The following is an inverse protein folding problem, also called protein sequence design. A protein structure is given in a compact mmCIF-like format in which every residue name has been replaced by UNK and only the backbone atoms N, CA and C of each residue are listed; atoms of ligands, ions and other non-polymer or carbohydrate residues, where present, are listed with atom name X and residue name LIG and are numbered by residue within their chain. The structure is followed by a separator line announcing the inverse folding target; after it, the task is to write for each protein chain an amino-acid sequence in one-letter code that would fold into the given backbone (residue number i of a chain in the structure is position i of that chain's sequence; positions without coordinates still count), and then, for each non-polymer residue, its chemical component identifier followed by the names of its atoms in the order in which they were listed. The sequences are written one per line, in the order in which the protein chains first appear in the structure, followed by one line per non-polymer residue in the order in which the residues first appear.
data_IF_383204056450
#
_entry.id   IF_383204056450
#
_cell.length_a   1.000
_cell.length_b   1.000
_cell.length_c   1.000
_cell.angle_alpha   90.00
_cell.angle_beta   90.00
_cell.angle_gamma   90.00
#
_symmetry.space_group_name_H-M   'P 1'
#
loop_
_entity.id
_entity.type
_entity.pdbx_description
1 polymer ?
#
# COMPACT_ATOMS: atom_id res chain seq x y z
N UNK A 1 1.23 55.41 -11.59
CA UNK A 1 2.56 56.37 -11.05
C UNK A 1 1.71 56.48 -9.94
N UNK A 2 2.46 56.05 -9.00
CA UNK A 2 2.40 56.05 -7.07
C UNK A 2 1.91 57.20 -6.41
N UNK A 3 1.34 57.27 -5.47
CA UNK A 3 1.56 57.57 -4.59
C UNK A 3 0.72 57.55 -3.69
N UNK A 4 0.77 56.68 -1.96
CA UNK A 4 0.43 56.16 -1.00
C UNK A 4 -0.14 57.11 0.25
N UNK A 5 -1.05 56.34 0.79
CA UNK A 5 -1.63 57.25 2.21
C UNK A 5 -2.54 56.18 2.51
N UNK A 6 -1.66 55.64 3.47
CA UNK A 6 -2.68 54.75 4.53
C UNK A 6 -2.85 55.44 5.73
N UNK A 7 -3.96 55.09 5.96
CA UNK A 7 -4.79 55.75 7.54
C UNK A 7 -4.48 54.55 8.52
N UNK A 8 -3.67 55.23 9.69
CA UNK A 8 -4.41 54.27 11.06
C UNK A 8 -4.38 54.72 12.05
N UNK A 9 -5.24 55.37 12.91
CA UNK A 9 -5.55 56.07 14.00
C UNK A 9 -6.07 55.28 15.02
N UNK A 10 -5.71 55.61 16.34
CA UNK A 10 -5.60 54.75 17.81
C UNK A 10 -6.66 55.14 18.09
N UNK A 11 -7.68 54.12 18.90
CA UNK A 11 -8.47 54.13 20.07
C UNK A 11 -7.76 52.80 21.03
N UNK A 12 -7.21 52.96 22.10
CA UNK A 12 -7.72 53.31 23.19
C UNK A 12 -8.61 52.39 24.44
N UNK A 13 -8.48 51.75 25.53
CA UNK A 13 -7.05 52.40 26.30
C UNK A 13 -8.16 51.74 27.96
N UNK A 14 -7.24 50.84 28.64
CA UNK A 14 -7.66 50.49 29.86
C UNK A 14 -7.49 49.16 30.68
N UNK A 15 -6.67 48.77 31.31
CA UNK A 15 -5.65 49.80 32.56
C UNK A 15 -6.33 48.63 33.80
N UNK A 16 -5.99 48.35 34.41
CA UNK A 16 -5.46 48.55 35.80
C UNK A 16 -4.72 46.74 36.72
N UNK A 17 -4.08 47.25 37.80
CA UNK A 17 -3.34 46.30 38.25
C UNK A 17 -3.88 46.20 39.48
N UNK A 18 -2.93 44.69 39.70
CA UNK A 18 -2.79 44.51 41.45
C UNK A 18 -3.45 43.21 42.16
N UNK A 19 -3.24 42.34 42.45
CA UNK A 19 -1.57 42.08 43.76
C UNK A 19 -1.85 40.52 43.96
N UNK A 20 -0.74 40.01 44.26
CA UNK A 20 -0.61 38.78 45.23
C UNK A 20 -1.14 38.21 46.13
N UNK A 21 -1.19 36.82 45.70
CA UNK A 21 -1.66 35.87 47.33
C UNK A 21 -1.20 34.80 46.66
N UNK A 22 -0.44 33.75 47.38
CA UNK A 22 -0.20 32.53 47.19
C UNK A 22 -1.29 31.05 47.89
N UNK A 23 -1.59 30.46 47.55
CA UNK A 23 -1.61 29.35 48.09
C UNK A 23 -1.31 27.89 47.59
N UNK A 24 -0.61 26.96 48.01
CA UNK A 24 -0.37 25.53 47.10
C UNK A 24 -1.54 24.58 47.86
N UNK A 25 -2.68 24.33 47.06
CA UNK A 25 -3.35 23.20 47.30
C UNK A 25 -3.00 22.03 46.01
N UNK A 26 -2.20 20.73 46.79
CA UNK A 26 -1.80 19.62 46.17
C UNK A 26 -3.41 18.76 45.76
N UNK A 27 -3.24 19.21 44.32
CA UNK A 27 -4.32 17.49 43.53
C UNK A 27 -3.49 16.78 43.14
N UNK A 28 -2.97 15.83 43.38
CA UNK A 28 -1.90 14.90 43.29
C UNK A 28 -3.18 13.88 43.59
N UNK A 29 -3.56 13.58 42.89
CA UNK A 29 -5.15 12.24 42.23
C UNK A 29 -5.56 12.18 41.12
N UNK A 30 -5.28 12.65 40.35
CA UNK A 30 -6.10 12.89 38.86
C UNK A 30 -5.33 12.31 37.72
N UNK A 31 -3.71 12.68 37.81
CA UNK A 31 -2.93 13.04 37.04
C UNK A 31 -2.19 11.41 37.03
N UNK A 32 -2.25 10.09 37.52
CA UNK A 32 -1.75 8.95 37.33
C UNK A 32 -2.56 8.19 36.20
N UNK A 33 -3.77 8.63 35.66
CA UNK A 33 -4.74 7.67 35.09
C UNK A 33 -4.86 7.63 33.31
N UNK A 34 -3.87 8.88 33.42
CA UNK A 34 -3.63 9.75 31.96
C UNK A 34 -2.70 9.95 31.23
N UNK A 35 -1.74 9.20 31.48
CA UNK A 35 -0.31 9.34 30.77
C UNK A 35 0.13 8.20 30.28
N UNK A 36 -0.44 7.20 29.98
CA UNK A 36 -0.13 5.77 29.56
C UNK A 36 -0.63 6.51 27.63
N UNK A 37 -1.03 7.87 27.20
CA UNK A 37 -1.43 8.12 26.03
C UNK A 37 -0.34 8.38 25.45
N UNK A 38 -0.05 7.26 23.90
CA UNK A 38 0.80 7.54 22.92
C UNK A 38 2.16 7.74 23.14
N UNK A 39 2.79 6.68 23.41
CA UNK A 39 4.27 6.92 23.08
C UNK A 39 4.50 7.54 21.67
N UNK A 40 4.87 8.12 21.70
CA UNK A 40 6.00 9.13 20.39
C UNK A 40 6.25 7.88 19.39
N UNK A 41 5.57 8.00 18.23
CA UNK A 41 5.68 7.01 17.01
C UNK A 41 7.19 7.14 16.34
N UNK A 42 8.13 8.08 16.51
CA UNK A 42 9.48 8.04 16.42
C UNK A 42 10.41 7.30 17.80
N UNK A 43 9.93 7.16 19.30
CA UNK A 43 10.45 6.87 19.93
C UNK A 43 10.28 5.08 19.99
N UNK A 44 8.84 4.70 19.78
CA UNK A 44 8.22 3.45 19.76
C UNK A 44 8.89 2.43 18.33
N UNK A 45 8.92 3.38 17.13
CA UNK A 45 10.11 2.71 16.01
C UNK A 45 11.55 2.40 16.68
N UNK A 46 12.07 3.55 16.81
CA UNK A 46 13.29 3.39 17.23
C UNK A 46 13.65 2.58 18.04
N UNK A 47 13.10 1.98 19.14
CA UNK A 47 13.19 0.76 19.86
C UNK A 47 12.72 -0.26 19.17
N UNK A 48 12.11 -0.39 18.52
CA UNK A 48 11.48 -2.31 17.24
C UNK A 48 12.62 -2.24 16.49
N UNK A 49 13.42 -1.03 16.00
CA UNK A 49 14.63 -1.65 15.12
C UNK A 49 15.57 -1.46 16.13
N UNK A 50 16.01 -1.56 17.48
CA UNK A 50 17.22 -1.36 18.00
C UNK A 50 17.37 -3.07 18.71
N UNK A 51 15.70 -2.87 19.13
CA UNK A 51 15.74 -4.79 19.84
C UNK A 51 14.98 -5.56 18.61
N UNK A 52 15.11 -5.71 17.09
CA UNK A 52 14.60 -6.26 16.36
C UNK A 52 14.94 -7.69 16.61
N UNK A 53 16.00 -8.48 17.54
CA UNK A 53 16.26 -9.51 17.62
C UNK A 53 15.51 -10.53 18.38
N UNK A 54 14.53 -9.52 19.50
CA UNK A 54 13.76 -9.39 20.61
C UNK A 54 12.69 -9.55 19.80
N UNK A 55 12.14 -8.61 19.03
CA UNK A 55 10.83 -8.69 18.95
C UNK A 55 10.70 -9.28 17.66
N UNK A 56 11.25 -10.05 16.46
CA UNK A 56 11.34 -11.12 15.59
C UNK A 56 10.85 -12.69 16.30
N UNK A 57 11.83 -12.66 17.81
CA UNK A 57 11.70 -14.16 18.51
C UNK A 57 10.21 -14.44 19.41
N UNK A 58 9.29 -13.25 19.63
CA UNK A 58 8.33 -13.04 20.42
C UNK A 58 7.01 -12.99 19.82
N UNK A 59 6.05 -13.93 19.62
CA UNK A 59 4.79 -13.93 18.71
C UNK A 59 4.03 -12.46 18.85
N UNK A 60 4.03 -12.52 20.37
CA UNK A 60 2.70 -10.94 20.78
C UNK A 60 3.77 -9.66 20.48
N UNK A 61 4.80 -9.44 20.13
CA UNK A 61 6.14 -8.17 19.67
C UNK A 61 5.61 -8.26 18.07
N UNK A 62 6.15 -9.11 17.60
CA UNK A 62 5.51 -9.32 15.83
C UNK A 62 4.20 -8.55 15.46
N UNK A 63 3.00 -9.34 16.72
CA UNK A 63 1.88 -8.68 15.93
C UNK A 63 2.03 -6.79 16.40
N UNK A 64 2.43 -6.74 17.38
CA UNK A 64 2.57 -5.41 18.20
C UNK A 64 3.15 -4.49 16.35
N UNK A 65 4.30 -5.15 15.95
CA UNK A 65 4.89 -4.62 14.59
C UNK A 65 3.82 -4.72 13.67
N UNK A 66 3.39 -5.68 13.07
CA UNK A 66 2.24 -5.81 12.35
C UNK A 66 1.26 -4.59 12.92
N UNK A 67 0.80 -4.37 13.55
CA UNK A 67 -0.40 -2.78 14.08
C UNK A 67 -0.10 -1.71 13.34
N UNK A 68 1.65 -2.06 13.97
CA UNK A 68 2.46 -0.30 13.50
C UNK A 68 2.62 -0.61 12.37
N UNK A 69 3.13 -1.28 11.65
CA UNK A 69 2.59 -1.12 9.73
C UNK A 69 1.63 -0.71 9.35
N UNK A 70 0.51 -0.92 9.94
CA UNK A 70 -0.96 -0.58 9.13
C UNK A 70 -0.85 0.78 9.32
N UNK A 71 -0.75 0.88 11.26
CA UNK A 71 -0.82 2.85 11.23
C UNK A 71 0.15 3.59 10.41
N UNK A 72 1.44 3.36 10.02
CA UNK A 72 2.45 3.83 9.44
C UNK A 72 3.91 3.48 9.44
N UNK A 73 4.93 2.99 8.97
CA UNK A 73 5.99 3.13 9.19
C UNK A 73 6.32 4.82 8.28
N UNK A 74 7.18 5.56 9.61
CA UNK A 74 7.65 6.69 9.31
C UNK A 74 8.76 7.18 8.07
N UNK A 75 8.95 7.51 7.40
CA UNK A 75 9.79 7.72 5.83
C UNK A 75 11.16 7.51 6.84
N UNK A 76 11.35 7.86 7.26
CA UNK A 76 12.80 7.89 8.01
C UNK A 76 13.36 6.14 8.20
N UNK A 77 12.34 5.86 8.62
CA UNK A 77 12.34 4.31 9.07
C UNK A 77 11.78 3.32 8.24
N UNK A 78 12.06 3.63 7.01
CA UNK A 78 11.34 2.64 6.10
C UNK A 78 12.71 1.83 5.42
N UNK A 79 13.58 2.63 5.24
CA UNK A 79 14.84 2.15 4.80
C UNK A 79 15.56 0.93 5.89
N UNK A 80 15.21 1.24 6.77
CA UNK A 80 15.74 0.10 8.01
C UNK A 80 14.81 -0.64 8.22
N UNK A 81 13.27 -0.67 8.72
CA UNK A 81 11.84 -1.61 8.68
C UNK A 81 12.33 -2.16 7.73
N UNK A 82 12.22 -1.73 6.09
CA UNK A 82 11.66 -2.58 5.00
C UNK A 82 13.17 -3.68 5.18
N UNK A 83 14.43 -4.06 5.23
CA UNK A 83 15.10 -4.93 5.71
C UNK A 83 14.87 -5.66 6.41
N UNK A 84 14.82 -5.19 7.89
CA UNK A 84 14.33 -6.08 9.05
C UNK A 84 12.91 -7.14 8.50
N UNK A 85 11.91 -6.27 8.15
CA UNK A 85 10.90 -7.33 7.56
C UNK A 85 11.12 -8.43 6.51
N UNK A 86 11.79 -8.13 5.87
CA UNK A 86 12.50 -9.12 4.57
C UNK A 86 13.66 -9.74 4.88
N UNK A 87 14.01 -9.57 6.44
CA UNK A 87 15.37 -10.07 6.90
C UNK A 87 16.76 -10.10 5.69
N UNK A 88 16.57 -9.14 5.09
CA UNK A 88 17.88 -8.82 4.34
C UNK A 88 19.67 -8.47 5.06
N UNK A 89 19.64 -8.35 6.09
CA UNK A 89 20.42 -7.90 6.86
C UNK A 89 21.55 -9.28 6.58
N UNK A 90 20.51 -10.63 6.94
CA UNK A 90 21.63 -11.87 7.21
C UNK A 90 21.99 -12.05 5.84
N UNK A 91 21.17 -11.86 4.29
CA UNK A 91 21.22 -12.56 3.05
C UNK A 91 22.85 -12.33 3.03
N UNK A 92 23.43 -13.56 2.19
CA UNK A 92 24.86 -14.08 1.60
C UNK A 92 24.92 -13.14 0.26
N UNK A 93 23.94 -12.83 -0.40
CA UNK A 93 23.85 -11.86 -1.27
C UNK A 93 24.48 -10.62 -1.31
N UNK A 94 24.72 -9.97 -0.39
CA UNK A 94 24.98 -8.75 -0.01
C UNK A 94 26.95 -9.04 -0.66
N UNK A 95 27.47 -9.74 -0.03
CA UNK A 95 28.77 -10.09 -0.66
C UNK A 95 28.92 -10.76 -2.08
N UNK A 96 28.03 -10.90 -2.59
CA UNK A 96 28.35 -11.33 -4.11
C UNK A 96 27.26 -10.14 -5.16
N UNK A 97 27.20 -9.27 -4.31
CA UNK A 97 26.26 -8.22 -5.83
C UNK A 97 27.86 -7.04 -6.01
N UNK A 98 28.90 -6.99 -5.46
CA UNK A 98 29.98 -6.17 -6.40
C UNK A 98 30.61 -7.18 -7.64
N UNK A 99 29.99 -8.91 -7.52
CA UNK A 99 30.71 -9.52 -8.58
C UNK A 99 29.28 -9.94 -9.70
N UNK A 100 28.50 -9.68 -8.82
CA UNK A 100 27.10 -9.28 -9.83
C UNK A 100 27.06 -8.42 -10.82
N UNK A 101 27.41 -7.54 -10.21
CA UNK A 101 27.73 -5.47 -11.00
C UNK A 101 28.73 -5.78 -12.32
N UNK A 102 29.57 -7.02 -12.25
CA UNK A 102 30.47 -7.30 -13.58
C UNK A 102 30.57 -7.94 -14.11
N UNK A 103 29.04 -8.64 -14.12
CA UNK A 103 28.69 -9.76 -15.03
C UNK A 103 27.62 -9.34 -16.38
N UNK A 104 27.41 -8.86 -17.07
CA UNK A 104 26.71 -8.37 -18.73
C UNK A 104 25.32 -9.81 -18.03
N UNK A 105 24.24 -9.01 -18.32
CA UNK A 105 22.83 -9.32 -18.44
C UNK A 105 21.71 -9.64 -19.57
N UNK A 106 21.63 -10.38 -20.51
CA UNK A 106 21.04 -11.06 -21.12
C UNK A 106 19.41 -10.31 -21.69
N UNK A 107 19.44 -9.95 -20.49
CA UNK A 107 17.98 -8.61 -21.02
C UNK A 107 18.51 -7.26 -20.41
N UNK A 108 19.68 -6.83 -20.60
CA UNK A 108 20.10 -5.38 -20.31
C UNK A 108 19.32 -3.89 -21.37
N UNK A 109 18.92 -4.54 -22.47
CA UNK A 109 18.10 -3.82 -23.29
C UNK A 109 16.97 -3.77 -22.60
N UNK A 110 16.12 -4.52 -22.28
CA UNK A 110 14.98 -4.95 -21.64
C UNK A 110 14.94 -4.18 -20.50
N UNK A 111 15.76 -3.84 -19.81
CA UNK A 111 16.07 -3.93 -17.93
C UNK A 111 16.26 -1.76 -18.50
N UNK A 112 17.16 -1.42 -19.21
CA UNK A 112 17.62 0.09 -19.59
C UNK A 112 15.81 0.56 -20.34
N UNK A 113 15.50 -0.35 -21.32
CA UNK A 113 14.04 0.25 -22.01
C UNK A 113 12.83 0.45 -20.34
N UNK A 114 13.17 -0.81 -19.62
CA UNK A 114 12.10 -0.52 -17.95
C UNK A 114 12.56 0.51 -17.48
N UNK A 115 13.99 0.84 -17.38
CA UNK A 115 14.01 2.13 -16.61
C UNK A 115 13.60 3.21 -16.92
N UNK A 116 13.80 3.66 -18.69
CA UNK A 116 13.31 4.52 -19.00
C UNK A 116 11.80 4.94 -19.51
N UNK A 117 11.07 3.43 -19.10
CA UNK A 117 9.58 3.59 -19.28
C UNK A 117 8.81 2.83 -17.78
N UNK A 118 9.55 3.35 -16.80
CA UNK A 118 8.96 2.69 -15.81
C UNK A 118 7.94 4.40 -15.68
N UNK A 119 6.65 3.51 -15.93
CA UNK A 119 5.54 3.99 -17.16
C UNK A 119 5.48 3.80 -18.79
N UNK A 120 4.33 3.13 -19.44
CA UNK A 120 3.01 2.94 -18.88
C UNK A 120 2.66 1.02 -19.58
N UNK A 121 3.23 0.52 -20.65
CA UNK A 121 2.85 -0.92 -21.28
C UNK A 121 3.77 -1.98 -21.20
N UNK A 122 4.03 -3.33 -20.78
CA UNK A 122 4.29 -3.86 -21.01
C UNK A 122 4.01 -5.34 -21.39
N UNK A 123 4.23 -5.85 -22.71
CA UNK A 123 3.83 -7.13 -22.75
C UNK A 123 3.91 -8.39 -22.63
N UNK A 124 5.79 -8.35 -21.35
CA UNK A 124 5.92 -9.70 -21.39
C UNK A 124 5.12 -10.09 -19.99
N UNK A 125 4.31 -9.15 -19.48
CA UNK A 125 3.03 -9.55 -18.70
C UNK A 125 1.78 -9.33 -18.48
N UNK A 126 1.59 -9.45 -19.69
CA UNK A 126 0.18 -9.38 -20.34
C UNK A 126 -0.21 -11.12 -20.66
N UNK A 127 0.43 -11.28 -19.62
CA UNK A 127 -0.75 -13.23 -19.60
C UNK A 127 -1.79 -12.92 -19.33
N UNK A 128 -2.83 -13.22 -19.94
CA UNK A 128 -3.91 -13.22 -19.44
C UNK A 128 -4.00 -14.83 -18.63
N UNK A 129 -4.79 -14.49 -17.87
CA UNK A 129 -4.78 -15.39 -16.75
C UNK A 129 -3.92 -15.35 -15.34
N UNK A 130 -3.32 -15.34 -15.31
CA UNK A 130 -2.17 -14.95 -14.38
C UNK A 130 -2.70 -15.15 -13.12
N UNK A 131 -1.96 -15.96 -12.10
CA UNK A 131 -2.56 -16.19 -10.91
C UNK A 131 -3.44 -15.20 -9.63
N UNK A 132 -2.81 -14.31 -9.77
CA UNK A 132 -3.16 -12.65 -9.08
C UNK A 132 -4.16 -12.00 -10.03
N UNK A 133 -3.97 -12.34 -10.89
CA UNK A 133 -5.77 -11.94 -12.18
C UNK A 133 -6.65 -13.03 -12.09
N UNK A 134 -6.61 -13.80 -11.85
CA UNK A 134 -7.48 -15.34 -12.31
C UNK A 134 -7.97 -14.91 -10.40
N UNK A 135 -7.31 -14.95 -9.56
CA UNK A 135 -8.19 -15.13 -8.04
C UNK A 135 -8.64 -13.61 -8.14
N UNK A 136 -8.21 -12.13 -8.13
CA UNK A 136 -8.80 -11.62 -8.58
C UNK A 136 -10.55 -11.11 -9.25
N UNK A 137 -10.58 -11.83 -10.31
CA UNK A 137 -11.43 -12.12 -10.99
C UNK A 137 -12.44 -13.20 -10.07
N UNK A 138 -12.19 -14.22 -10.28
CA UNK A 138 -12.99 -15.28 -9.20
C UNK A 138 -13.71 -14.56 -7.71
N UNK A 139 -12.90 -13.78 -7.05
CA UNK A 139 -13.22 -12.96 -5.62
C UNK A 139 -14.61 -11.97 -6.67
N UNK A 140 -14.00 -11.11 -7.77
CA UNK A 140 -15.17 -9.89 -8.08
C UNK A 140 -16.09 -10.60 -8.62
N UNK A 141 -16.32 -11.97 -9.47
CA UNK A 141 -17.81 -12.81 -9.68
C UNK A 141 -18.40 -13.13 -8.39
N UNK A 142 -17.70 -13.00 -7.12
CA UNK A 142 -18.69 -13.13 -5.77
C UNK A 142 -19.17 -12.22 -5.03
N UNK A 143 -18.01 -11.53 -5.28
CA UNK A 143 -18.60 -10.46 -4.31
C UNK A 143 -19.05 -8.81 -4.87
N UNK A 144 -19.03 -8.76 -6.12
CA UNK A 144 -19.35 -7.70 -7.18
C UNK A 144 -20.02 -8.47 -8.17
N UNK A 145 -21.12 -9.42 -8.32
CA UNK A 145 -21.63 -9.52 -9.52
C UNK A 145 -22.00 -8.67 -10.26
N UNK A 146 -22.19 -7.63 -10.44
CA UNK A 146 -23.14 -7.08 -11.45
C UNK A 146 -22.14 -5.86 -12.03
N UNK A 147 -20.81 -5.51 -11.74
CA UNK A 147 -19.95 -5.18 -12.04
C UNK A 147 -18.87 -6.05 -12.75
N UNK A 148 -18.99 -7.72 -12.32
CA UNK A 148 -18.64 -8.36 -13.13
C UNK A 148 -19.55 -8.74 -14.83
N UNK A 149 -20.75 -8.65 -14.52
CA UNK A 149 -21.69 -9.23 -15.44
C UNK A 149 -20.86 -7.64 -16.41
N UNK A 150 -21.00 -6.67 -16.44
CA UNK A 150 -21.09 -5.12 -16.82
C UNK A 150 -19.52 -5.67 -17.44
N UNK A 151 -18.50 -5.97 -16.94
CA UNK A 151 -16.97 -6.07 -17.26
C UNK A 151 -17.34 -7.13 -18.32
N UNK A 152 -17.88 -8.13 -18.52
CA UNK A 152 -17.76 -9.36 -19.37
C UNK A 152 -18.77 -8.77 -20.91
N UNK A 153 -19.81 -8.31 -20.24
CA UNK A 153 -20.57 -7.23 -21.63
C UNK A 153 -19.77 -6.45 -22.13
N UNK A 154 -18.96 -5.57 -22.04
CA UNK A 154 -17.80 -4.57 -22.44
C UNK A 154 -16.48 -5.58 -22.80
N UNK A 155 -16.45 -6.98 -22.84
CA UNK A 155 -15.04 -7.45 -23.02
C UNK A 155 -14.13 -7.20 -22.60
N UNK A 156 -14.34 -6.63 -21.22
CA UNK A 156 -13.42 -5.89 -20.29
C UNK A 156 -12.51 -6.63 -19.39
N UNK A 157 -11.38 -7.01 -19.63
CA UNK A 157 -10.53 -8.58 -19.09
C UNK A 157 -9.78 -7.80 -17.75
N UNK A 158 -10.21 -8.34 -16.82
CA UNK A 158 -9.18 -8.00 -15.58
C UNK A 158 -7.85 -7.89 -15.89
N UNK A 159 -6.82 -8.39 -16.85
CA UNK A 159 -5.49 -8.19 -17.30
C UNK A 159 -5.03 -6.40 -17.76
N UNK A 160 -6.32 -5.81 -17.87
CA UNK A 160 -6.60 -4.74 -18.84
C UNK A 160 -5.99 -3.29 -17.54
N UNK A 161 -6.57 -3.87 -16.24
CA UNK A 161 -6.49 -2.83 -14.99
C UNK A 161 -5.90 -3.84 -13.77
N UNK A 162 -6.07 -4.82 -13.63
CA UNK A 162 -5.49 -5.18 -12.56
C UNK A 162 -3.77 -5.54 -12.57
N UNK A 163 -3.18 -5.94 -14.24
CA UNK A 163 -1.76 -6.46 -14.13
C UNK A 163 -0.76 -5.96 -13.57
N UNK A 164 -0.97 -4.52 -13.48
CA UNK A 164 -0.27 -3.43 -12.57
C UNK A 164 0.06 -3.78 -11.22
N UNK A 165 -1.41 -3.74 -10.74
CA UNK A 165 -1.32 -3.81 -9.21
C UNK A 165 -0.85 -4.72 -8.67
N UNK A 166 -1.00 -6.49 -9.42
CA UNK A 166 -0.39 -6.94 -9.00
C UNK A 166 1.70 -7.17 -8.95
N UNK A 167 2.18 -6.89 -10.14
CA UNK A 167 3.47 -6.67 -10.55
C UNK A 167 3.87 -5.67 -9.85
N UNK A 168 3.51 -4.52 -9.74
CA UNK A 168 4.26 -3.53 -9.14
C UNK A 168 3.70 -3.37 -7.57
N UNK A 169 2.39 -4.02 -6.87
CA UNK A 169 2.42 -3.97 -5.97
C UNK A 169 1.57 -2.46 -5.82
N UNK A 170 0.91 -1.76 -6.88
CA UNK A 170 0.87 -0.74 -7.14
C UNK A 170 1.51 0.66 -6.99
N UNK A 171 2.85 0.35 -7.34
CA UNK A 171 3.21 1.33 -7.47
C UNK A 171 3.66 2.06 -8.94
N UNK A 172 3.19 1.15 -9.23
CA UNK A 172 3.00 2.17 -10.47
C UNK A 172 1.66 2.92 -11.02
N UNK A 173 0.35 2.46 -9.83
CA UNK A 173 -0.63 2.85 -10.01
C UNK A 173 -1.29 4.27 -9.29
N UNK A 174 -0.58 3.99 -8.07
CA UNK A 174 -0.87 5.40 -6.81
C UNK A 174 0.28 6.03 -6.76
N UNK A 175 0.02 7.48 -6.34
CA UNK A 175 0.99 8.08 -6.30
C UNK A 175 1.73 7.53 -4.61
N UNK A 176 3.27 7.92 -4.87
CA UNK A 176 4.11 7.63 -3.65
C UNK A 176 3.60 7.67 -2.16
N UNK A 177 2.82 8.09 -1.53
CA UNK A 177 2.60 8.43 -0.23
C UNK A 177 1.58 7.04 0.08
N UNK A 178 0.95 6.75 -1.15
CA UNK A 178 -0.56 5.84 -1.03
C UNK A 178 0.73 4.51 -1.28
N UNK A 179 1.36 4.39 -2.77
CA UNK A 179 2.10 3.41 -2.58
C UNK A 179 3.05 2.42 -1.93
N UNK A 180 3.67 3.75 -1.22
CA UNK A 180 4.53 3.59 -0.43
C UNK A 180 3.88 2.40 1.03
N UNK A 181 2.33 2.85 1.45
CA UNK A 181 1.72 2.21 2.56
C UNK A 181 1.28 1.15 2.02
N UNK A 182 1.09 0.45 1.10
CA UNK A 182 0.42 -0.65 0.41
C UNK A 182 2.08 -1.62 0.38
N UNK A 183 3.38 -0.78 0.40
CA UNK A 183 4.23 -1.47 0.32
C UNK A 183 4.61 -2.07 1.75
N UNK A 184 4.42 -0.84 2.58
CA UNK A 184 4.97 -1.27 4.13
C UNK A 184 4.10 -2.15 4.21
N UNK A 185 2.49 -2.10 4.27
CA UNK A 185 1.77 -3.35 4.68
C UNK A 185 2.34 -5.32 3.79
N UNK A 186 2.40 -4.30 2.90
CA UNK A 186 3.17 -5.98 2.24
C UNK A 186 4.72 -6.78 2.25
N UNK A 187 5.36 -5.84 2.57
CA UNK A 187 6.49 -6.41 3.32
C UNK A 187 6.12 -6.87 4.78
N UNK A 188 5.05 -6.50 5.32
CA UNK A 188 4.82 -7.16 6.68
C UNK A 188 3.78 -8.55 6.75
N UNK A 189 2.69 -8.59 5.37
CA UNK A 189 1.96 -9.51 5.70
C UNK A 189 1.78 -10.28 4.04
N UNK A 190 2.61 -10.26 3.47
CA UNK A 190 2.61 -10.18 2.04
C UNK A 190 1.39 -9.99 0.94
N UNK A 191 1.14 -10.50 -0.07
CA UNK A 191 0.19 -10.45 -1.10
C UNK A 191 -0.81 -10.21 -0.92
N UNK A 192 -1.55 -10.34 0.16
CA UNK A 192 -2.94 -10.27 0.63
C UNK A 192 -3.41 -8.71 0.67
N UNK A 193 -2.87 -8.01 0.94
CA UNK A 193 -2.90 -6.43 1.00
C UNK A 193 -3.23 -6.00 -0.51
N UNK A 194 -2.62 -6.51 -1.21
CA UNK A 194 -3.19 -6.63 -3.06
C UNK A 194 -3.97 -6.99 -3.34
N UNK A 195 -4.66 -7.87 -2.65
CA UNK A 195 -6.04 -8.64 -3.38
C UNK A 195 -7.51 -7.36 -2.62
N UNK A 196 -6.61 -7.22 -1.37
CA UNK A 196 -7.49 -6.22 -0.21
C UNK A 196 -7.53 -4.77 -0.94
N UNK A 197 -6.75 -4.26 -1.68
CA UNK A 197 -6.94 -3.27 -2.23
C UNK A 197 -7.71 -2.92 -3.93
N UNK A 198 -7.07 -4.13 -4.16
CA UNK A 198 -7.91 -4.05 -5.92
C UNK A 198 -9.45 -4.14 -5.73
N UNK A 199 -9.92 -5.24 -4.62
CA UNK A 199 -11.52 -5.27 -4.27
C UNK A 199 -11.62 -3.84 -3.51
N UNK A 200 -11.23 -3.26 -3.03
CA UNK A 200 -11.46 -1.75 -1.78
C UNK A 200 -11.87 -0.93 -3.20
N UNK A 201 -10.56 -0.63 -4.01
CA UNK A 201 -10.79 0.25 -5.55
C UNK A 201 -12.11 -0.33 -6.34
N UNK A 202 -11.98 -1.10 -6.48
CA UNK A 202 -13.32 -1.31 -7.18
C UNK A 202 -14.77 -1.50 -6.47
N UNK A 203 -14.91 -1.57 -5.00
CA UNK A 203 -16.25 -1.74 -4.39
C UNK A 203 -16.40 -0.14 -4.40
N UNK A 204 -15.42 1.35 -4.43
CA UNK A 204 -15.52 2.22 -4.15
C UNK A 204 -15.96 2.71 -5.48
N UNK A 205 -15.52 2.46 -6.49
CA UNK A 205 -16.15 2.77 -7.47
C UNK A 205 -17.03 2.67 -8.31
N UNK A 206 -17.59 1.56 -8.14
CA UNK A 206 -18.76 0.53 -8.80
C UNK A 206 -19.67 1.08 -9.49
N UNK A 207 -20.25 2.44 -8.38
CA UNK A 207 -21.51 3.41 -9.33
C UNK A 207 -20.94 3.71 -10.58
N UNK A 208 -19.86 4.23 -10.71
CA UNK A 208 -19.48 4.80 -12.06
C UNK A 208 -19.12 4.03 -12.96
N UNK A 209 -18.52 3.02 -12.76
CA UNK A 209 -17.50 1.70 -13.17
C UNK A 209 -19.23 1.38 -14.19
N UNK A 210 -19.84 1.01 -13.53
CA UNK A 210 -21.34 0.32 -14.09
C UNK A 210 -21.88 1.51 -15.20
N UNK A 211 -21.35 2.63 -15.34
CA UNK A 211 -21.85 3.39 -16.26
C UNK A 211 -21.34 3.87 -17.66
N UNK A 212 -19.78 3.06 -17.40
CA UNK A 212 -19.07 3.36 -18.34
C UNK A 212 -18.83 2.39 -19.54
N UNK A 213 -18.37 2.66 -20.62
CA UNK A 213 -17.92 1.28 -21.48
C UNK A 213 -16.34 0.92 -21.24
N UNK A 214 -15.65 0.04 -22.05
CA UNK A 214 -14.42 -0.17 -21.76
C UNK A 214 -13.55 0.82 -21.79
N UNK A 215 -13.72 1.54 -22.72
CA UNK A 215 -12.43 3.06 -22.85
C UNK A 215 -12.85 3.91 -22.03
N UNK A 216 -13.89 3.87 -21.52
CA UNK A 216 -14.43 5.09 -20.13
C UNK A 216 -13.75 4.44 -18.78
N UNK A 217 -14.18 3.21 -19.17
CA UNK A 217 -13.82 2.29 -17.66
C UNK A 217 -12.00 2.35 -17.53
N UNK A 218 -11.27 1.82 -18.72
CA UNK A 218 -10.08 2.04 -18.88
C UNK A 218 -9.61 3.44 -18.66
N UNK A 219 -9.95 4.72 -19.06
CA UNK A 219 -9.69 6.17 -18.61
C UNK A 219 -9.51 6.31 -17.09
N UNK A 220 -10.58 5.71 -16.49
CA UNK A 220 -11.00 6.08 -15.05
C UNK A 220 -10.52 5.33 -14.01
N UNK A 221 -9.91 4.09 -14.19
CA UNK A 221 -8.55 3.60 -13.46
C UNK A 221 -7.42 3.89 -13.79
N UNK A 222 -6.84 4.67 -15.08
CA UNK A 222 -5.89 5.21 -15.65
C UNK A 222 -5.53 6.94 -14.61
N UNK A 223 -6.63 7.49 -14.74
CA UNK A 223 -6.80 8.96 -14.78
C UNK A 223 -7.68 9.42 -13.46
N UNK A 224 -8.27 8.95 -13.25
CA UNK A 224 -9.49 8.99 -12.32
C UNK A 224 -9.06 8.53 -10.69
N UNK A 225 -8.73 7.45 -10.82
CA UNK A 225 -8.89 6.39 -9.30
C UNK A 225 -7.74 6.73 -8.75
N UNK A 226 -6.42 6.96 -9.48
CA UNK A 226 -5.15 7.15 -8.56
C UNK A 226 -5.15 8.66 -7.89
N UNK A 227 -6.02 9.56 -8.21
CA UNK A 227 -6.21 10.65 -7.66
C UNK A 227 -6.95 10.99 -6.50
N UNK A 228 -8.17 9.99 -6.43
CA UNK A 228 -8.83 9.69 -5.54
C UNK A 228 -8.68 10.06 -4.14
N UNK A 229 -7.49 9.66 -3.74
CA UNK A 229 -6.51 9.37 -2.47
C UNK A 229 -5.60 10.59 -2.00
N UNK A 230 -5.93 11.87 -2.98
CA UNK A 230 -4.63 12.67 -3.11
C UNK A 230 -4.84 13.73 -1.07
N UNK A 231 -6.08 13.06 -0.83
CA UNK A 231 -6.01 13.47 0.63
C UNK A 231 -4.76 12.37 2.04
N UNK A 232 -4.57 11.26 1.27
CA UNK A 232 -3.60 11.03 2.05
C UNK A 232 -4.14 9.33 1.51
N UNK A 233 -3.77 8.53 2.35
CA UNK A 233 -3.72 6.72 1.82
C UNK A 233 -4.94 6.01 3.21
N UNK A 234 -4.96 6.64 4.41
CA UNK A 234 -6.23 6.15 5.36
C UNK A 234 -7.34 5.74 5.14
N UNK A 235 -8.12 6.37 4.11
CA UNK A 235 -9.51 6.17 3.40
C UNK A 235 -9.31 4.77 2.36
N UNK A 236 -8.13 4.59 2.01
CA UNK A 236 -7.87 3.30 0.93
C UNK A 236 -7.59 1.90 2.01
N UNK A 237 -6.75 2.56 2.92
CA UNK A 237 -6.07 1.53 3.86
C UNK A 237 -7.09 0.71 4.87
N UNK A 238 -8.09 1.55 5.49
CA UNK A 238 -9.02 1.13 6.22
C UNK A 238 -10.26 0.44 4.93
N UNK A 239 -10.47 0.94 3.78
CA UNK A 239 -11.28 0.26 3.08
C UNK A 239 -11.04 -1.25 2.75
N UNK A 240 -9.58 -1.34 2.17
CA UNK A 240 -9.30 -2.48 2.11
C UNK A 240 -9.55 -3.78 3.33
N UNK A 241 -9.28 -2.76 4.46
CA UNK A 241 -9.18 -4.13 5.64
C UNK A 241 -11.00 -4.09 5.86
N UNK A 242 -11.87 -3.51 5.56
CA UNK A 242 -13.27 -3.69 5.67
C UNK A 242 -13.50 -4.86 4.38
N UNK A 243 -12.58 -5.07 3.13
CA UNK A 243 -13.13 -6.02 2.30
C UNK A 243 -12.95 -7.42 2.67
N UNK A 244 -14.19 -8.26 2.84
CA UNK A 244 -14.07 -9.62 3.01
C UNK A 244 -13.27 -10.38 2.85
N UNK A 245 -12.12 -10.87 3.19
CA UNK A 245 -11.52 -11.80 2.85
C UNK A 245 -11.40 -13.36 3.20
N UNK A 246 -11.55 -14.41 2.55
CA UNK A 246 -11.19 -15.52 3.11
C UNK A 246 -9.39 -16.20 2.64
N UNK A 247 -9.02 -16.11 3.82
CA UNK A 247 -7.52 -16.45 3.06
C UNK A 247 -7.53 -17.91 3.17
N UNK A 248 -8.33 -19.17 3.44
CA UNK A 248 -8.41 -20.43 3.46
C UNK A 248 -8.94 -20.39 1.43
N UNK A 249 -9.82 -19.72 1.66
CA UNK A 249 -10.52 -19.89 -0.06
C UNK A 249 -9.14 -19.81 -0.90
N UNK A 250 -8.60 -18.61 -0.71
CA UNK A 250 -7.66 -18.12 -1.18
C UNK A 250 -6.27 -18.94 -1.37
N UNK A 251 -6.14 -19.63 -0.46
CA UNK A 251 -4.83 -21.00 -0.73
C UNK A 251 -5.82 -21.49 -1.90
N UNK A 252 -7.07 -21.95 -1.49
CA UNK A 252 -7.57 -23.19 -2.13
C UNK A 252 -7.35 -23.03 -3.95
N UNK A 253 -7.84 -21.47 -4.24
CA UNK A 253 -7.71 -21.37 -5.39
C UNK A 253 -6.76 -21.18 -6.09
N UNK A 254 -5.48 -20.58 -5.49
CA UNK A 254 -4.01 -20.75 -5.82
C UNK A 254 -3.73 -22.12 -5.88
N UNK A 255 -3.64 -23.03 -5.30
CA UNK A 255 -3.52 -24.81 -5.26
C UNK A 255 -4.24 -25.40 -6.69
N UNK A 256 -5.62 -24.70 -6.96
CA UNK A 256 -6.29 -24.89 -8.06
C UNK A 256 -5.62 -24.68 -9.26
N UNK A 257 -5.03 -23.05 -9.46
CA UNK A 257 -4.25 -22.64 -10.14
C UNK A 257 -3.08 -23.24 -10.75
N UNK A 258 -1.96 -23.60 -9.63
CA UNK A 258 -0.76 -24.17 -9.96
C UNK A 258 -1.41 -25.76 -10.26
N UNK A 259 -2.21 -26.59 -10.07
CA UNK A 259 -2.87 -27.76 -10.39
C UNK A 259 -2.62 -27.68 -12.33
N UNK A 260 -3.80 -26.70 -12.57
CA UNK A 260 -4.02 -26.70 -14.00
C UNK A 260 -2.76 -26.24 -14.88
N UNK A 261 -2.25 -24.98 -14.03
CA UNK A 261 -0.91 -24.99 -14.74
C UNK A 261 0.20 -25.97 -15.13
N UNK A 262 0.36 -26.74 -13.94
CA UNK A 262 0.81 -28.04 -13.86
C UNK A 262 0.99 -28.68 -15.45
N UNK A 263 -0.05 -29.05 -15.10
CA UNK A 263 -0.78 -29.90 -16.45
C UNK A 263 -0.93 -29.70 -18.10
N UNK A 264 -1.05 -28.31 -17.75
CA UNK A 264 -0.68 -27.66 -19.10
C UNK A 264 0.75 -27.84 -19.93
N UNK A 265 1.46 -26.87 -18.66
CA UNK A 265 2.99 -27.59 -18.91
C UNK A 265 3.18 -29.30 -19.13
N UNK A 266 2.87 -29.98 -18.56
CA UNK A 266 2.98 -31.49 -18.76
C UNK A 266 2.16 -31.73 -20.27
N UNK A 267 1.21 -31.60 -20.55
CA UNK A 267 0.38 -31.38 -21.84
C UNK A 267 1.53 -31.06 -23.48
N UNK A 268 1.96 -29.99 -22.83
CA UNK A 268 3.34 -29.11 -24.01
C UNK A 268 4.75 -29.82 -23.76
N UNK A 269 4.41 -30.67 -23.11
CA UNK A 269 5.92 -31.20 -23.07
C UNK A 269 5.50 -32.75 -23.54
N UNK A 270 4.64 -33.22 -23.38
CA UNK A 270 4.32 -34.80 -24.13
C UNK A 270 4.07 -34.28 -25.96
N UNK A 271 3.22 -33.20 -26.28
CA UNK A 271 3.58 -32.82 -27.58
C UNK A 271 4.71 -32.78 -28.12
N UNK A 272 5.64 -32.30 -27.75
CA UNK A 272 7.16 -31.73 -28.49
C UNK A 272 7.70 -32.76 -28.18
#
# INVERSE_FOLDING_TARGET
RLLETDSKSLRSVNGSRRNSGSSLVSSSSASSNLSHLEEDSWILWGRIVNEWEDVRKKKEKQVKVVELVRKGIPHHFRAIVWQLLCSAQSMPIKDQYSELLKMTSPCEKLIRRDIARTYPEHDFFKEKDSLGQEVLFNVMKEHLPELYVHFQSQSFHTSMYASSWFLTIFLTTFPLPIATRIFDIFMSEGLEIVFRVGLAVLQMNQAELLQLDMEGMLQHFQKVIPHQFDSGPDKLIQASYQVKYNAKKMKKLEKEYTTIKTKEMEEQVEIK
#
